data_IF_896673896952
#
_entry.id   IF_896673896952
#
_cell.length_a   1.000
_cell.length_b   1.000
_cell.length_c   1.000
_cell.angle_alpha   90.00
_cell.angle_beta   90.00
_cell.angle_gamma   90.00
#
_symmetry.space_group_name_H-M   'P 1'
#
loop_
_entity.id
_entity.type
_entity.pdbx_description
1 polymer ?
#
# COMPACT_ATOMS: atom_id res chain seq x y z
N UNK A 1 -20.66 -124.34 66.84
CA UNK A 1 -21.39 -124.73 65.84
C UNK A 1 -21.13 -123.16 64.92
N UNK A 2 -19.60 -123.41 64.66
CA UNK A 2 -18.75 -121.81 64.02
C UNK A 2 -18.79 -121.65 62.85
N UNK A 3 -19.49 -122.65 62.13
CA UNK A 3 -19.18 -123.21 60.37
C UNK A 3 -20.41 -122.58 59.35
N UNK A 4 -21.56 -121.99 60.53
CA UNK A 4 -22.74 -121.39 59.68
C UNK A 4 -22.23 -120.33 59.36
N UNK A 5 -21.72 -119.31 59.96
CA UNK A 5 -21.39 -118.21 60.01
C UNK A 5 -20.30 -117.24 58.50
N UNK A 6 -19.26 -118.36 58.33
CA UNK A 6 -18.66 -118.18 57.19
C UNK A 6 -19.27 -117.92 55.67
N UNK A 7 -20.27 -119.12 55.74
CA UNK A 7 -21.02 -119.05 53.93
C UNK A 7 -21.54 -117.71 53.71
N UNK A 8 -22.33 -116.86 54.85
CA UNK A 8 -23.13 -115.80 54.31
C UNK A 8 -22.35 -114.39 54.02
N UNK A 9 -20.68 -114.58 54.34
CA UNK A 9 -19.60 -113.37 54.10
C UNK A 9 -19.15 -113.59 52.28
N UNK A 10 -19.05 -114.58 51.63
CA UNK A 10 -19.07 -114.72 50.40
C UNK A 10 -19.78 -114.49 49.42
N UNK A 11 -21.12 -114.21 49.65
CA UNK A 11 -22.08 -114.21 48.90
C UNK A 11 -22.30 -112.76 48.44
N UNK A 12 -22.09 -111.65 49.51
CA UNK A 12 -22.02 -109.76 50.09
C UNK A 12 -20.89 -109.63 48.74
N UNK A 13 -20.12 -109.82 48.40
CA UNK A 13 -18.96 -109.39 48.28
C UNK A 13 -18.74 -109.68 46.93
N UNK A 14 -19.67 -110.70 45.94
CA UNK A 14 -19.53 -110.89 44.36
C UNK A 14 -20.39 -109.92 43.89
N UNK A 15 -21.37 -109.14 44.54
CA UNK A 15 -22.41 -108.19 43.87
C UNK A 15 -21.96 -106.64 43.48
N UNK A 16 -21.06 -106.23 44.01
CA UNK A 16 -20.69 -105.32 43.77
C UNK A 16 -19.62 -104.58 42.77
N UNK A 17 -18.83 -105.53 42.38
CA UNK A 17 -17.97 -105.56 40.94
C UNK A 17 -19.04 -105.06 39.60
N UNK A 18 -20.23 -105.68 39.25
CA UNK A 18 -20.93 -105.49 38.50
C UNK A 18 -21.55 -104.34 38.41
N UNK A 19 -22.22 -103.41 39.58
CA UNK A 19 -22.63 -102.30 39.60
C UNK A 19 -22.15 -101.25 39.28
N UNK A 20 -20.53 -101.04 39.81
CA UNK A 20 -19.54 -100.00 39.48
C UNK A 20 -19.27 -100.18 37.78
N UNK A 21 -19.34 -100.83 37.39
CA UNK A 21 -19.00 -101.29 35.86
C UNK A 21 -19.92 -100.66 34.11
N UNK A 22 -21.05 -100.98 35.34
CA UNK A 22 -22.48 -100.59 34.55
C UNK A 22 -22.43 -98.34 34.51
N UNK A 23 -21.83 -98.07 35.65
CA UNK A 23 -22.21 -96.90 36.21
C UNK A 23 -20.69 -96.33 35.40
N UNK A 24 -19.84 -96.93 34.88
CA UNK A 24 -18.85 -96.06 34.10
C UNK A 24 -18.90 -96.31 32.76
N UNK A 25 -19.91 -96.89 32.08
CA UNK A 25 -19.77 -97.09 31.04
C UNK A 25 -21.41 -96.17 30.29
N UNK A 26 -22.43 -95.96 31.08
CA UNK A 26 -23.69 -94.79 31.26
C UNK A 26 -23.46 -93.80 31.05
N UNK A 27 -22.16 -93.17 31.70
CA UNK A 27 -22.00 -91.98 31.90
C UNK A 27 -20.81 -90.96 30.43
N UNK A 28 -20.32 -92.53 29.97
CA UNK A 28 -19.24 -92.11 29.00
C UNK A 28 -20.13 -91.96 27.89
N UNK A 29 -21.04 -92.55 27.37
CA UNK A 29 -21.77 -92.93 26.08
C UNK A 29 -22.91 -91.60 26.14
N UNK A 30 -23.30 -91.32 27.57
CA UNK A 30 -23.85 -90.41 27.20
C UNK A 30 -23.35 -88.85 26.95
N UNK A 31 -22.14 -88.61 28.04
CA UNK A 31 -21.10 -87.36 27.28
C UNK A 31 -20.85 -87.65 25.78
N UNK A 32 -20.60 -88.44 25.04
CA UNK A 32 -20.12 -88.72 23.85
C UNK A 32 -21.25 -88.31 22.90
N UNK A 33 -22.47 -88.68 23.34
CA UNK A 33 -23.50 -88.09 22.58
C UNK A 33 -24.08 -86.78 22.19
N UNK A 34 -23.94 -86.26 23.77
CA UNK A 34 -24.27 -84.98 23.67
C UNK A 34 -22.92 -83.86 23.29
N UNK A 35 -21.66 -84.50 23.44
CA UNK A 35 -20.73 -83.79 23.04
C UNK A 35 -20.67 -83.31 21.24
N UNK A 36 -20.88 -84.06 20.13
CA UNK A 36 -21.02 -83.67 18.81
C UNK A 36 -22.19 -82.61 18.58
N UNK A 37 -23.53 -82.76 19.28
CA UNK A 37 -24.38 -81.35 19.49
C UNK A 37 -24.27 -80.15 20.10
N UNK A 38 -22.92 -80.00 20.13
CA UNK A 38 -22.56 -78.66 21.14
C UNK A 38 -21.79 -77.84 19.95
N UNK A 39 -21.25 -78.92 18.76
CA UNK A 39 -20.14 -78.32 18.02
C UNK A 39 -20.73 -77.69 16.75
N UNK A 40 -21.51 -77.65 16.18
CA UNK A 40 -22.13 -76.96 14.62
C UNK A 40 -22.95 -76.15 15.17
N UNK A 41 -23.64 -75.65 16.76
CA UNK A 41 -23.94 -74.49 16.61
C UNK A 41 -22.99 -73.54 17.39
N UNK A 42 -21.51 -73.69 17.87
CA UNK A 42 -20.63 -73.15 18.27
C UNK A 42 -19.75 -72.65 16.90
N UNK A 43 -19.54 -73.45 15.99
CA UNK A 43 -18.95 -72.88 14.61
C UNK A 43 -19.86 -71.84 14.23
N UNK A 44 -21.05 -71.82 13.87
CA UNK A 44 -21.87 -71.15 13.31
C UNK A 44 -21.76 -69.98 14.15
N UNK A 45 -21.70 -69.69 15.23
CA UNK A 45 -21.72 -68.45 16.70
C UNK A 45 -20.56 -67.84 16.15
N UNK A 46 -19.42 -68.49 15.94
CA UNK A 46 -18.22 -67.73 15.78
C UNK A 46 -17.92 -67.47 14.31
N UNK A 47 -18.71 -67.80 13.46
CA UNK A 47 -18.78 -67.36 11.93
C UNK A 47 -19.60 -65.85 12.19
N UNK A 48 -20.50 -66.07 13.05
CA UNK A 48 -21.53 -64.88 12.75
C UNK A 48 -21.05 -63.92 14.17
N UNK A 49 -20.02 -64.07 14.97
CA UNK A 49 -19.16 -63.29 15.78
C UNK A 49 -18.41 -62.67 14.74
N UNK A 50 -17.24 -63.01 13.99
CA UNK A 50 -16.72 -62.89 12.98
C UNK A 50 -17.05 -61.66 12.13
N UNK A 51 -18.13 -61.68 11.30
CA UNK A 51 -18.82 -61.27 10.77
C UNK A 51 -19.35 -60.01 10.97
N UNK A 52 -19.72 -59.91 12.66
CA UNK A 52 -20.48 -58.86 13.43
C UNK A 52 -19.27 -57.86 13.19
N UNK A 53 -18.07 -58.83 13.65
CA UNK A 53 -17.10 -57.57 14.03
C UNK A 53 -16.38 -57.19 12.71
N UNK A 54 -16.36 -57.87 11.75
CA UNK A 54 -15.77 -57.38 10.39
C UNK A 54 -16.95 -55.91 10.05
N UNK A 55 -18.31 -55.79 10.11
CA UNK A 55 -19.51 -55.10 9.43
C UNK A 55 -18.99 -53.78 11.01
N UNK A 56 -18.68 -54.37 12.23
CA UNK A 56 -18.24 -53.35 13.27
C UNK A 56 -17.36 -52.75 13.45
N UNK A 57 -15.93 -52.79 12.24
CA UNK A 57 -15.11 -52.22 11.58
C UNK A 57 -15.09 -51.52 10.54
N UNK A 58 -15.71 -51.77 9.94
CA UNK A 58 -16.13 -51.32 8.54
C UNK A 58 -17.30 -49.54 9.35
N UNK A 59 -18.12 -50.26 10.12
CA UNK A 59 -18.57 -49.13 10.62
C UNK A 59 -18.11 -47.84 11.62
N UNK A 60 -17.02 -48.30 12.00
CA UNK A 60 -15.92 -48.05 13.08
C UNK A 60 -14.99 -46.63 11.67
N UNK A 61 -14.64 -47.56 10.78
CA UNK A 61 -13.64 -47.05 9.55
C UNK A 61 -14.33 -46.08 9.24
N UNK A 62 -15.87 -46.10 8.41
CA UNK A 62 -16.77 -45.43 7.95
C UNK A 62 -17.01 -44.02 8.83
N UNK A 63 -17.14 -44.39 10.25
CA UNK A 63 -17.36 -43.36 11.40
C UNK A 63 -15.85 -42.10 11.51
N UNK A 64 -14.86 -42.94 11.20
CA UNK A 64 -13.64 -41.93 11.59
C UNK A 64 -13.56 -41.47 10.02
N UNK A 65 -14.01 -41.77 8.62
CA UNK A 65 -14.08 -40.93 7.76
C UNK A 65 -14.73 -40.11 7.55
N UNK A 66 -15.71 -40.15 8.02
CA UNK A 66 -17.02 -39.08 8.03
C UNK A 66 -16.35 -38.27 9.02
N UNK A 67 -15.84 -38.47 10.21
CA UNK A 67 -15.54 -37.61 11.35
C UNK A 67 -14.24 -36.52 10.51
N UNK A 68 -13.84 -37.16 9.92
CA UNK A 68 -12.20 -36.37 9.16
C UNK A 68 -12.91 -35.49 7.80
N UNK A 69 -13.74 -36.13 6.87
CA UNK A 69 -14.29 -34.82 6.47
C UNK A 69 -14.80 -33.80 7.01
N UNK A 70 -15.66 -34.42 8.33
CA UNK A 70 -16.40 -33.09 8.96
C UNK A 70 -15.20 -31.94 9.46
N UNK A 71 -14.38 -32.82 9.82
CA UNK A 71 -13.50 -31.46 10.46
C UNK A 71 -12.61 -30.84 8.96
N UNK A 72 -11.93 -31.49 7.76
CA UNK A 72 -12.03 -30.80 6.46
C UNK A 72 -12.84 -29.43 6.27
N UNK A 73 -14.10 -30.07 6.29
CA UNK A 73 -15.33 -29.11 6.18
C UNK A 73 -15.49 -27.49 6.90
N UNK A 74 -15.02 -28.19 8.42
CA UNK A 74 -14.75 -26.77 9.33
C UNK A 74 -13.72 -25.90 8.60
N UNK A 75 -12.56 -26.89 8.39
CA UNK A 75 -11.15 -26.19 8.41
C UNK A 75 -11.85 -24.96 6.95
N UNK A 76 -11.84 -25.56 6.07
CA UNK A 76 -12.49 -25.01 4.87
C UNK A 76 -13.43 -23.73 4.69
N UNK A 77 -14.33 -24.18 5.94
CA UNK A 77 -15.26 -22.72 6.42
C UNK A 77 -14.55 -21.65 6.94
N UNK A 78 -13.59 -21.81 8.17
CA UNK A 78 -12.75 -21.07 8.60
C UNK A 78 -11.78 -20.24 7.87
N UNK A 79 -11.06 -21.20 6.54
CA UNK A 79 -10.27 -20.17 5.96
C UNK A 79 -11.11 -19.88 4.83
N UNK A 80 -11.98 -20.14 4.46
CA UNK A 80 -13.19 -18.95 3.58
C UNK A 80 -13.63 -17.55 4.07
N UNK A 81 -14.05 -17.87 5.44
CA UNK A 81 -14.04 -16.96 6.30
C UNK A 81 -12.98 -15.91 6.60
N UNK A 82 -11.73 -16.63 6.55
CA UNK A 82 -10.63 -15.88 6.67
C UNK A 82 -10.38 -14.44 5.42
N UNK A 83 -10.47 -15.55 4.40
CA UNK A 83 -10.14 -15.10 2.93
C UNK A 83 -11.03 -13.92 2.95
N UNK A 84 -12.24 -13.97 2.89
CA UNK A 84 -13.54 -12.96 3.08
C UNK A 84 -13.06 -11.56 3.56
N UNK A 85 -12.75 -11.98 4.92
CA UNK A 85 -12.49 -10.70 6.02
C UNK A 85 -11.01 -10.24 5.59
N UNK A 86 -9.83 -11.26 5.01
CA UNK A 86 -9.12 -10.54 3.92
C UNK A 86 -9.34 -9.37 2.51
N UNK A 87 -10.22 -10.21 2.07
CA UNK A 87 -10.60 -9.42 0.69
C UNK A 87 -11.46 -8.22 1.35
N UNK A 88 -11.96 -8.12 2.09
CA UNK A 88 -12.89 -7.13 2.25
C UNK A 88 -12.08 -5.63 3.07
N UNK A 89 -10.68 -6.35 3.59
CA UNK A 89 -9.61 -5.47 4.15
C UNK A 89 -8.70 -4.94 2.98
N UNK A 90 -8.57 -5.52 2.35
CA UNK A 90 -7.63 -5.17 0.95
C UNK A 90 -8.64 -4.29 -0.05
N UNK A 91 -9.62 -4.68 -0.02
CA UNK A 91 -11.03 -3.73 -0.74
C UNK A 91 -11.15 -2.04 -0.18
N UNK A 92 -11.33 -2.42 1.58
CA UNK A 92 -11.18 -0.94 2.14
C UNK A 92 -9.89 -0.27 1.80
N UNK A 93 -8.84 -1.14 1.83
CA UNK A 93 -7.27 -0.27 1.49
C UNK A 93 -7.27 0.06 0.61
N UNK A 94 -7.77 -0.20 -1.07
CA UNK A 94 -7.69 -0.25 -2.13
C UNK A 94 -8.67 1.24 -2.68
N UNK A 95 -9.91 1.34 -1.42
CA UNK A 95 -10.72 2.31 -1.90
C UNK A 95 -9.75 3.84 -1.00
N UNK A 96 -9.65 3.63 0.28
CA UNK A 96 -8.79 4.60 0.84
C UNK A 96 -7.63 4.69 0.03
N UNK A 97 -6.88 4.40 -0.57
CA UNK A 97 -6.00 4.87 -1.14
C UNK A 97 -5.93 5.54 -2.54
N UNK A 98 -6.95 4.85 -2.84
CA UNK A 98 -7.81 5.48 -4.36
C UNK A 98 -8.46 7.02 -3.97
N UNK A 99 -8.79 7.03 -2.82
CA UNK A 99 -9.59 8.20 -2.48
C UNK A 99 -8.00 9.46 -2.31
N UNK A 100 -7.18 8.77 -1.69
CA UNK A 100 -5.89 9.54 -1.11
C UNK A 100 -5.27 10.11 -2.57
N UNK A 101 -5.34 9.13 -3.31
CA UNK A 101 -4.58 9.66 -4.86
C UNK A 101 -5.22 10.57 -5.28
N UNK A 102 -6.39 10.41 -5.11
CA UNK A 102 -7.78 11.32 -6.19
C UNK A 102 -7.77 13.01 -5.57
N UNK A 103 -7.19 13.17 -4.39
CA UNK A 103 -7.19 14.25 -3.30
C UNK A 103 -6.16 14.78 -3.41
N UNK A 104 -4.91 13.90 -3.20
CA UNK A 104 -3.72 14.58 -4.15
C UNK A 104 -3.82 14.86 -5.26
N UNK A 105 -4.13 14.29 -6.40
CA UNK A 105 -3.86 15.21 -7.62
C UNK A 105 -4.39 16.31 -7.76
N UNK A 106 -5.85 16.65 -7.20
CA UNK A 106 -6.34 17.59 -6.68
C UNK A 106 -5.73 19.21 -6.16
N UNK A 107 -5.19 18.61 -4.88
CA UNK A 107 -4.26 19.23 -4.28
C UNK A 107 -3.21 19.62 -5.00
N UNK A 108 -2.05 19.09 -5.93
CA UNK A 108 -1.14 19.35 -6.90
C UNK A 108 -1.58 20.50 -7.69
N UNK A 109 -2.47 20.23 -8.48
CA UNK A 109 -3.46 21.00 -9.81
C UNK A 109 -3.76 22.24 -9.09
N UNK A 110 -4.24 22.27 -7.89
CA UNK A 110 -4.65 23.49 -6.95
C UNK A 110 -3.40 24.14 -6.71
N UNK A 111 -2.84 23.63 -6.56
CA UNK A 111 -0.79 24.44 -5.71
C UNK A 111 -0.77 24.85 -7.14
N UNK A 112 -0.32 24.36 -8.57
CA UNK A 112 -0.11 24.46 -9.63
C UNK A 112 -0.36 26.26 -9.99
N UNK A 113 -1.72 25.84 -10.17
CA UNK A 113 -2.56 27.13 -10.35
C UNK A 113 -2.51 28.31 -9.84
N UNK A 114 -2.58 27.88 -8.69
CA UNK A 114 -2.05 28.88 -7.58
C UNK A 114 -0.43 29.77 -7.89
N UNK A 115 0.30 29.10 -7.54
CA UNK A 115 1.52 29.02 -8.54
C UNK A 115 1.71 30.57 -9.46
N UNK A 116 0.91 29.74 -10.84
CA UNK A 116 1.13 30.52 -12.00
C UNK A 116 0.24 32.07 -12.03
N UNK A 117 -0.97 31.44 -11.10
CA UNK A 117 -1.97 33.31 -10.66
C UNK A 117 -0.68 34.34 -9.72
N UNK A 118 0.01 33.93 -9.11
CA UNK A 118 1.25 34.59 -8.10
C UNK A 118 2.61 34.60 -9.16
N UNK A 119 2.59 33.78 -9.65
CA UNK A 119 4.41 33.92 -10.34
C UNK A 119 3.87 35.12 -12.09
N UNK A 120 2.34 35.32 -12.26
CA UNK A 120 2.29 36.05 -13.58
C UNK A 120 1.86 37.24 -12.43
N UNK A 121 1.20 37.53 -11.38
CA UNK A 121 1.16 38.99 -10.81
C UNK A 121 2.64 39.47 -10.74
N UNK A 122 3.47 38.47 -10.15
CA UNK A 122 4.88 38.94 -9.54
C UNK A 122 5.72 39.78 -10.93
N UNK A 123 5.78 38.54 -12.04
CA UNK A 123 6.35 39.05 -12.86
C UNK A 123 5.71 40.32 -13.19
N UNK A 124 4.60 40.60 -14.03
CA UNK A 124 3.78 41.89 -14.13
C UNK A 124 4.12 43.23 -13.13
N UNK A 125 3.83 43.18 -12.06
CA UNK A 125 4.67 43.87 -11.23
C UNK A 125 5.93 44.15 -11.50
N UNK A 126 6.82 43.40 -11.57
CA UNK A 126 8.31 44.07 -12.21
C UNK A 126 8.37 44.28 -13.30
N UNK A 127 7.52 43.72 -14.36
CA UNK A 127 7.64 44.60 -15.59
C UNK A 127 7.18 46.14 -15.18
N UNK A 128 6.04 46.61 -14.52
CA UNK A 128 5.41 48.18 -14.49
C UNK A 128 6.57 48.40 -13.30
N UNK A 129 7.20 47.84 -12.76
CA UNK A 129 8.28 48.75 -12.27
C UNK A 129 9.81 48.94 -13.09
N UNK A 130 10.14 48.39 -13.93
CA UNK A 130 11.10 48.40 -14.47
C UNK A 130 11.54 50.23 -15.03
N UNK A 131 10.58 50.73 -15.03
CA UNK A 131 10.51 52.32 -15.32
C UNK A 131 11.15 53.08 -13.84
N UNK A 132 11.06 52.87 -12.80
CA UNK A 132 11.30 53.33 -11.54
C UNK A 132 12.94 52.53 -11.34
N UNK A 133 12.80 51.47 -11.80
CA UNK A 133 14.09 50.78 -11.06
C UNK A 133 15.28 51.32 -12.32
N UNK A 134 15.20 51.59 -13.26
CA UNK A 134 15.66 52.51 -14.48
C UNK A 134 16.43 54.04 -14.02
N UNK A 135 15.64 54.42 -12.61
CA UNK A 135 16.35 55.68 -12.55
C UNK A 135 17.54 55.47 -11.85
N UNK A 136 18.81 55.86 -12.10
CA UNK A 136 18.69 57.07 -12.68
C UNK A 136 19.50 56.26 -13.97
N UNK A 137 18.93 56.54 -15.33
CA UNK A 137 18.77 55.85 -16.59
C UNK A 137 19.73 55.39 -16.85
N UNK A 138 20.99 55.23 -16.52
CA UNK A 138 22.28 54.20 -16.68
C UNK A 138 22.01 52.72 -15.75
N UNK A 139 21.36 51.49 -16.75
CA UNK A 139 20.92 50.77 -16.52
C UNK A 139 19.98 49.94 -17.23
N UNK A 140 19.29 50.72 -18.06
CA UNK A 140 18.00 50.23 -18.83
C UNK A 140 18.11 49.01 -19.53
N UNK A 141 19.20 48.97 -20.15
CA UNK A 141 19.30 47.49 -20.90
C UNK A 141 19.73 46.50 -20.02
N UNK A 142 20.47 47.06 -18.61
CA UNK A 142 20.46 45.81 -17.84
C UNK A 142 18.88 45.14 -17.14
N UNK A 143 18.18 46.34 -16.44
CA UNK A 143 16.91 45.47 -16.26
C UNK A 143 15.99 45.41 -17.17
N UNK A 144 16.16 45.77 -18.25
CA UNK A 144 15.48 45.07 -19.55
C UNK A 144 15.81 43.65 -19.92
N UNK A 145 17.14 43.66 -19.79
CA UNK A 145 17.44 42.56 -20.03
C UNK A 145 17.68 41.23 -18.98
N UNK A 146 17.24 41.60 -17.72
CA UNK A 146 17.22 40.68 -16.17
C UNK A 146 15.71 40.65 -16.39
N UNK A 147 14.48 41.75 -16.46
CA UNK A 147 13.17 41.22 -16.65
C UNK A 147 12.64 40.47 -18.04
N UNK A 148 13.40 39.97 -18.67
CA UNK A 148 13.57 39.03 -20.40
C UNK A 148 13.95 38.06 -19.60
N UNK A 149 14.89 37.73 -18.80
CA UNK A 149 15.43 36.31 -18.25
C UNK A 149 14.40 36.04 -17.46
N UNK A 150 14.04 36.68 -16.49
CA UNK A 150 12.88 36.76 -15.15
C UNK A 150 11.29 36.35 -16.08
N UNK A 151 11.32 36.47 -17.17
CA UNK A 151 9.86 36.18 -17.82
C UNK A 151 10.33 34.81 -18.24
N UNK A 152 11.26 34.45 -18.72
CA UNK A 152 11.47 33.45 -20.02
C UNK A 152 11.94 32.13 -18.32
N UNK A 153 12.49 32.44 -17.40
CA UNK A 153 12.78 31.54 -16.07
C UNK A 153 11.03 31.04 -15.81
N UNK A 154 10.51 32.16 -15.60
CA UNK A 154 9.12 32.15 -15.15
C UNK A 154 8.20 31.36 -16.17
N UNK A 155 8.89 31.69 -17.47
CA UNK A 155 7.91 30.61 -18.64
C UNK A 155 8.19 28.98 -18.46
N UNK A 156 9.65 29.10 -18.39
CA UNK A 156 9.95 27.55 -18.40
C UNK A 156 9.80 26.63 -17.15
N UNK A 157 9.64 27.74 -16.12
CA UNK A 157 8.87 27.16 -14.57
C UNK A 157 7.47 26.36 -14.72
N UNK A 158 6.95 27.28 -15.55
CA UNK A 158 5.21 26.86 -15.33
C UNK A 158 5.03 25.71 -16.64
N UNK A 159 6.02 25.82 -17.52
CA UNK A 159 6.08 24.30 -18.17
C UNK A 159 6.45 23.13 -17.36
N UNK A 160 6.93 22.81 -16.38
CA UNK A 160 7.42 22.27 -15.47
C UNK A 160 6.61 21.87 -14.38
N UNK A 161 5.74 22.86 -14.17
CA UNK A 161 4.65 22.53 -13.27
C UNK A 161 3.76 22.25 -13.91
N UNK A 162 3.22 22.18 -15.16
CA UNK A 162 2.48 21.46 -16.30
C UNK A 162 2.87 20.22 -16.75
N UNK A 163 4.17 20.01 -16.70
CA UNK A 163 4.50 18.53 -17.10
C UNK A 163 4.49 17.43 -15.35
N UNK A 164 4.88 18.16 -14.32
CA UNK A 164 4.81 17.41 -13.11
C UNK A 164 2.75 17.27 -12.71
N UNK A 165 2.16 18.64 -13.16
CA UNK A 165 0.28 17.80 -13.27
C UNK A 165 0.16 17.39 -14.19
N UNK A 166 0.67 17.00 -15.29
CA UNK A 166 0.04 15.70 -15.84
C UNK A 166 0.81 14.23 -15.65
N UNK A 167 2.02 14.54 -14.69
CA UNK A 167 2.46 13.29 -14.56
C UNK A 167 2.02 12.52 -13.27
N UNK A 168 1.08 13.87 -12.46
CA UNK A 168 0.12 13.47 -11.29
C UNK A 168 -0.88 12.85 -11.73
N UNK A 169 -1.34 13.72 -12.96
CA UNK A 169 -2.89 13.51 -13.68
C UNK A 169 -2.83 13.81 -14.91
N UNK A 170 -2.67 12.24 -15.74
CA UNK A 170 -2.85 12.30 -17.27
C UNK A 170 -3.65 13.14 -17.82
N UNK A 171 -4.70 13.33 -17.28
CA UNK A 171 -6.30 14.11 -17.40
C UNK A 171 -6.23 15.80 -17.38
N UNK A 172 -5.23 16.23 -17.12
CA UNK A 172 -5.49 17.41 -16.38
C UNK A 172 -4.90 18.42 -17.75
N UNK A 173 -6.29 19.37 -17.90
CA UNK A 173 -6.54 20.37 -18.83
C UNK A 173 -5.29 21.34 -18.28
N UNK A 174 -4.43 21.90 -19.18
CA UNK A 174 -3.50 22.56 -18.50
C UNK A 174 -3.26 24.00 -19.59
N UNK A 175 -2.81 24.71 -18.68
CA UNK A 175 -2.77 26.25 -19.76
C UNK A 175 -1.50 26.76 -19.66
N UNK A 176 -0.08 26.19 -19.94
CA UNK A 176 1.16 27.04 -20.16
C UNK A 176 1.37 28.37 -19.96
N UNK A 177 0.47 28.94 -20.74
CA UNK A 177 0.75 30.44 -21.57
C UNK A 177 0.26 31.87 -20.58
N UNK A 178 -0.18 31.23 -19.47
CA UNK A 178 -0.19 32.28 -18.53
C UNK A 178 0.56 33.32 -17.68
N UNK A 179 2.04 32.59 -17.98
CA UNK A 179 3.34 33.39 -17.99
C UNK A 179 4.00 33.99 -18.91
N UNK A 180 4.39 32.62 -19.82
CA UNK A 180 4.98 32.57 -21.24
C UNK A 180 4.10 33.97 -22.49
N UNK A 181 3.16 34.09 -22.46
CA UNK A 181 2.28 35.53 -23.17
C UNK A 181 3.56 36.83 -22.79
N UNK A 182 3.38 36.96 -21.62
CA UNK A 182 3.53 38.43 -20.79
C UNK A 182 4.95 38.86 -21.74
N UNK A 183 4.61 40.21 -22.29
CA UNK A 183 5.79 41.04 -23.10
C UNK A 183 6.67 41.88 -22.49
N UNK A 184 7.92 42.50 -22.23
CA UNK A 184 8.71 43.02 -21.55
C UNK A 184 8.62 44.39 -22.48
N UNK A 185 9.26 45.33 -22.11
CA UNK A 185 9.07 46.21 -22.89
C UNK A 185 10.56 46.67 -23.82
N UNK A 186 10.95 47.36 -24.70
CA UNK A 186 11.99 47.29 -25.25
C UNK A 186 13.04 48.20 -24.50
N UNK A 187 14.37 48.34 -24.29
CA UNK A 187 15.43 49.34 -24.22
C UNK A 187 14.92 51.10 -24.28
N UNK A 188 14.27 51.08 -25.44
CA UNK A 188 13.59 52.70 -25.87
C UNK A 188 12.51 52.72 -25.31
N UNK A 189 11.72 51.96 -25.24
CA UNK A 189 10.29 52.12 -24.56
C UNK A 189 10.62 52.46 -23.00
N UNK A 190 11.42 51.62 -22.46
CA UNK A 190 11.52 52.08 -21.15
C UNK A 190 12.77 53.65 -21.21
N UNK A 191 13.62 53.80 -22.08
CA UNK A 191 14.31 55.13 -22.23
C UNK A 191 13.72 56.23 -22.51
N UNK A 192 12.37 56.25 -22.69
CA UNK A 192 11.17 57.15 -23.09
C UNK A 192 10.64 57.36 -21.90
N UNK A 193 10.13 56.47 -21.11
CA UNK A 193 9.23 56.46 -20.27
C UNK A 193 9.78 57.11 -19.10
N UNK A 194 11.37 56.77 -18.76
CA UNK A 194 12.30 57.49 -18.14
C UNK A 194 12.54 58.37 -18.32
N UNK A 195 13.05 58.86 -18.93
CA UNK A 195 13.30 60.37 -19.72
C UNK A 195 12.43 61.79 -19.69
N UNK A 196 10.91 60.72 -20.02
CA UNK A 196 9.79 61.77 -20.67
C UNK A 196 9.43 62.33 -19.01
N UNK A 197 9.24 61.20 -18.10
CA UNK A 197 9.20 61.71 -17.07
C UNK A 197 9.17 60.64 -15.30
N UNK A 198 10.38 60.94 -15.11
CA UNK A 198 10.92 59.83 -14.29
C UNK A 198 9.60 60.30 -12.89
N UNK A 199 9.22 61.22 -12.71
CA UNK A 199 7.82 61.17 -11.68
C UNK A 199 6.57 60.51 -12.02
N UNK A 200 6.11 60.21 -13.32
CA UNK A 200 5.04 59.21 -13.25
C UNK A 200 5.57 57.40 -13.40
N UNK A 201 6.94 57.10 -13.79
CA UNK A 201 7.59 56.27 -13.40
C UNK A 201 7.42 55.84 -11.81
N UNK A 202 8.08 56.84 -11.37
CA UNK A 202 7.80 56.54 -9.62
C UNK A 202 6.73 55.95 -9.29
N UNK A 203 5.74 56.84 -9.54
CA UNK A 203 3.86 56.80 -8.96
C UNK A 203 3.90 56.13 -9.83
N UNK A 204 3.86 55.15 -10.72
CA UNK A 204 3.25 54.03 -11.30
C UNK A 204 3.91 52.63 -10.05
N UNK A 205 5.10 52.69 -9.84
CA UNK A 205 5.98 51.90 -8.69
C UNK A 205 4.94 52.03 -7.43
N UNK A 206 5.06 53.25 -7.11
CA UNK A 206 3.71 53.23 -5.77
C UNK A 206 2.63 52.61 -5.78
N UNK A 207 2.00 52.20 -6.90
CA UNK A 207 0.19 51.44 -7.16
C UNK A 207 1.18 50.17 -6.78
N UNK A 208 1.65 49.47 -7.45
CA UNK A 208 2.90 48.33 -7.35
C UNK A 208 3.14 48.17 -5.84
N UNK A 209 3.83 48.63 -5.49
CA UNK A 209 4.36 48.50 -4.40
C UNK A 209 4.22 49.79 -2.97
N UNK A 210 2.63 49.24 -1.82
CA UNK A 210 2.85 50.06 -0.91
C UNK A 210 3.45 50.32 -0.11
N UNK A 211 4.08 51.20 0.20
CA UNK A 211 5.23 52.10 1.35
C UNK A 211 6.56 52.55 0.57
N UNK A 212 6.54 52.26 -0.51
CA UNK A 212 7.46 53.25 -1.20
C UNK A 212 7.75 54.64 -1.00
N UNK A 213 8.94 55.21 -0.50
CA UNK A 213 8.64 56.81 0.01
C UNK A 213 8.30 57.94 -1.87
N UNK A 214 8.38 59.12 -1.03
CA UNK A 214 8.09 60.19 -1.97
C UNK A 214 10.09 59.82 -2.94
N UNK A 215 9.45 60.11 -3.98
CA UNK A 215 11.12 59.86 -5.35
C UNK A 215 11.95 60.55 -4.42
N UNK A 216 13.11 59.89 -4.76
CA UNK A 216 14.49 60.37 -4.37
C UNK A 216 15.07 61.51 -5.15
N UNK A 217 15.49 62.60 -4.83
CA UNK A 217 15.94 64.16 -5.14
C UNK A 217 16.90 63.12 -6.60
N UNK A 218 16.84 62.96 -7.62
CA UNK A 218 17.77 62.91 -8.80
C UNK A 218 19.38 63.69 -8.77
N UNK A 219 20.34 62.36 -8.50
CA UNK A 219 21.44 62.95 -8.50
C UNK A 219 21.42 63.56 -9.79
N UNK A 220 22.31 65.45 -10.00
CA UNK A 220 23.02 65.30 -11.33
C UNK A 220 23.78 64.80 -11.68
N UNK A 221 23.49 64.05 -12.63
CA UNK A 221 24.60 63.27 -13.57
C UNK A 221 26.05 63.67 -13.49
N UNK A 222 27.04 63.61 -12.89
CA UNK A 222 28.41 63.81 -13.31
C UNK A 222 28.67 64.11 -14.38
N UNK A 223 29.96 64.81 -15.14
CA UNK A 223 30.36 65.26 -16.81
C UNK A 223 31.00 63.28 -16.93
N UNK A 224 30.22 62.15 -17.08
CA UNK A 224 30.58 61.07 -17.09
C UNK A 224 30.99 60.62 -18.28
N UNK A 225 32.16 60.37 -18.95
CA UNK A 225 32.45 59.64 -20.12
C UNK A 225 32.30 58.13 -19.75
N UNK A 226 31.72 58.02 -20.61
CA UNK A 226 30.57 56.28 -20.74
C UNK A 226 31.92 55.44 -20.61
N UNK A 227 32.90 55.56 -21.69
CA UNK A 227 33.96 54.37 -21.74
C UNK A 227 34.71 54.38 -20.52
N UNK A 228 34.94 55.63 -19.65
CA UNK A 228 35.98 55.60 -18.55
C UNK A 228 35.04 55.41 -17.22
N UNK A 229 33.82 55.29 -17.06
CA UNK A 229 33.42 54.69 -15.92
C UNK A 229 32.80 53.46 -16.06
N UNK A 230 32.57 53.11 -17.34
CA UNK A 230 32.48 51.43 -17.57
C UNK A 230 34.11 50.74 -17.33
N UNK A 231 34.92 51.08 -17.81
CA UNK A 231 36.03 50.53 -18.04
C UNK A 231 37.12 50.41 -16.59
N UNK A 232 36.35 51.66 -15.87
CA UNK A 232 36.73 51.65 -14.26
C UNK A 232 35.99 51.07 -13.21
N UNK A 233 34.56 51.11 -13.56
CA UNK A 233 33.68 50.58 -13.15
C UNK A 233 33.61 48.56 -12.95
N UNK A 234 34.02 47.96 -14.52
CA UNK A 234 34.39 46.63 -14.05
C UNK A 234 35.72 46.52 -14.02
N UNK A 235 37.08 47.47 -13.90
CA UNK A 235 37.88 46.81 -13.11
C UNK A 235 38.16 46.83 -11.71
N UNK A 236 36.91 48.21 -11.09
CA UNK A 236 36.67 47.66 -9.95
C UNK A 236 35.87 46.69 -9.41
N UNK A 237 34.84 46.71 -10.16
CA UNK A 237 33.95 45.22 -9.42
C UNK A 237 35.03 44.09 -9.43
N UNK A 238 35.29 43.89 -10.92
CA UNK A 238 37.06 42.51 -10.45
C UNK A 238 37.91 42.37 -9.80
N UNK A 239 37.82 44.02 -8.82
CA UNK A 239 38.09 43.85 -7.35
C UNK A 239 37.43 43.38 -5.75
N UNK A 240 36.24 43.99 -6.11
CA UNK A 240 35.33 43.84 -5.03
C UNK A 240 34.86 42.18 -5.25
N UNK A 241 34.54 41.61 -6.03
CA UNK A 241 34.19 40.12 -6.20
C UNK A 241 35.12 39.43 -7.05
N UNK A 242 36.53 38.62 -6.64
CA UNK A 242 36.77 38.04 -7.76
C UNK A 242 35.78 36.53 -7.86
N UNK A 243 35.49 36.57 -9.31
CA UNK A 243 35.42 35.72 -10.07
C UNK A 243 36.20 34.60 -10.01
N UNK A 244 36.64 33.53 -9.20
CA UNK A 244 37.44 32.46 -9.47
C UNK A 244 36.83 31.96 -10.49
N UNK A 245 37.39 32.09 -11.63
CA UNK A 245 37.04 30.48 -12.95
C UNK A 245 37.50 29.54 -12.56
N UNK A 246 36.84 28.53 -11.49
CA UNK A 246 36.74 27.07 -12.00
C UNK A 246 35.86 26.03 -12.04
#
# INVERSE_FOLDING_TARGET
MLLVLCIGVSIATLTFDAVTDFAQSATTKVASVLAPSASKPRSRLSKAMSERDAYRREASDLKVRTSAMDAELRQLRTDNASLRSRNQSLTKRASTSRAETRALKGKVGDLSRRMASRTAKVTGANIASMGAESLPFIGVAVVVAATTYEVKSACDTMHDLSELELAVDPMAEIDPDTVCGISVPSRDEVLVLVKSSPGMAWDKAKEVYSGLPSMPSMPSMPDWNIRETVGNGWNNLGKMWPFDEE
#
